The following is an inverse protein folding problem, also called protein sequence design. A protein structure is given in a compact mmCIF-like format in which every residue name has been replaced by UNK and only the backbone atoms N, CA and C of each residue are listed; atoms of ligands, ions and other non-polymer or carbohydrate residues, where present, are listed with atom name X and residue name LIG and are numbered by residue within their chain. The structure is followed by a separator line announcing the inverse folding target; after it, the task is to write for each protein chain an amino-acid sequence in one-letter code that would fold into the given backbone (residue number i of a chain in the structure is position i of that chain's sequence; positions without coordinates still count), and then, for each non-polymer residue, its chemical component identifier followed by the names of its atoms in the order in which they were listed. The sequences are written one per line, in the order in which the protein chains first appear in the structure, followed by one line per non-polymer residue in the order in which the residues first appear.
data_IF_134987869102
#
_entry.id   IF_134987869102
#
_cell.length_a   1.000
_cell.length_b   1.000
_cell.length_c   1.000
_cell.angle_alpha   90.00
_cell.angle_beta   90.00
_cell.angle_gamma   90.00
#
_symmetry.space_group_name_H-M   'P 1'
#
loop_
_entity.id
_entity.type
_entity.pdbx_description
1 polymer ?
#
# COMPACT_ATOMS: atom_id res chain seq x y z
N UNK A 1 -28.66 6.61 -9.73
CA UNK A 1 -27.45 7.44 -8.81
C UNK A 1 -27.04 7.89 -9.95
N UNK A 2 -26.53 9.43 -9.21
CA UNK A 2 -25.48 9.78 -10.37
C UNK A 2 -24.05 9.42 -9.59
N UNK A 3 -23.52 8.89 -10.81
CA UNK A 3 -22.37 8.34 -10.75
C UNK A 3 -21.10 9.56 -10.69
N UNK A 4 -20.49 9.78 -9.43
CA UNK A 4 -19.59 11.01 -9.16
C UNK A 4 -18.32 10.34 -9.85
N UNK A 5 -17.48 11.55 -10.32
CA UNK A 5 -16.02 11.21 -11.02
C UNK A 5 -15.33 12.03 -10.25
N UNK A 6 -14.62 11.02 -9.45
CA UNK A 6 -13.26 11.70 -8.16
C UNK A 6 -11.70 11.54 -9.13
N UNK A 7 -11.23 12.76 -8.83
CA UNK A 7 -9.84 13.53 -9.73
C UNK A 7 -8.99 13.27 -8.23
N UNK A 8 -7.53 12.33 -8.34
CA UNK A 8 -6.76 11.89 -7.70
C UNK A 8 -5.28 12.10 -8.13
N UNK A 9 -4.86 13.69 -7.58
CA UNK A 9 -3.38 14.36 -8.12
C UNK A 9 -2.48 13.88 -6.67
N UNK A 10 -1.24 13.49 -6.89
CA UNK A 10 -0.42 13.60 -6.04
C UNK A 10 1.12 13.79 -6.46
N UNK A 11 1.68 14.89 -5.82
CA UNK A 11 3.40 15.11 -6.38
C UNK A 11 4.44 14.74 -5.15
N UNK A 12 5.29 14.68 -5.79
CA UNK A 12 6.17 15.05 -4.25
C UNK A 12 7.16 15.67 -4.10
N UNK A 13 7.24 16.78 -5.34
CA UNK A 13 7.71 18.42 -4.43
C UNK A 13 7.68 19.67 -5.77
N UNK A 14 7.14 19.37 -6.88
CA UNK A 14 7.01 19.88 -7.68
C UNK A 14 5.24 20.70 -7.78
N UNK A 15 5.06 22.12 -7.92
CA UNK A 15 4.06 22.87 -7.75
C UNK A 15 3.24 22.55 -9.38
N UNK A 16 4.01 23.30 -9.97
CA UNK A 16 3.61 23.18 -11.60
C UNK A 16 3.34 22.04 -11.97
N UNK A 17 3.81 20.43 -11.60
CA UNK A 17 3.56 19.02 -12.22
C UNK A 17 1.99 19.05 -11.15
N UNK A 18 1.69 19.86 -10.34
CA UNK A 18 0.30 19.15 -9.37
C UNK A 18 -0.78 20.14 -10.14
N UNK A 19 -0.34 21.53 -10.92
CA UNK A 19 -1.65 22.32 -11.46
C UNK A 19 -1.47 21.08 -12.98
N UNK A 20 -0.66 20.93 -13.73
CA UNK A 20 -0.97 20.29 -14.82
C UNK A 20 -1.62 18.80 -14.25
N UNK A 21 -1.49 18.16 -13.49
CA UNK A 21 -2.74 17.26 -13.16
C UNK A 21 -3.87 17.54 -12.85
N UNK A 22 -3.91 18.99 -12.45
CA UNK A 22 -5.27 19.40 -11.74
C UNK A 22 -6.03 19.84 -13.21
N UNK A 23 -5.16 20.50 -14.37
CA UNK A 23 -6.09 20.54 -15.06
C UNK A 23 -5.79 19.65 -16.02
N UNK A 24 -5.59 18.48 -16.13
CA UNK A 24 -5.86 17.28 -16.92
C UNK A 24 -7.50 16.63 -16.22
N UNK A 25 -7.74 16.58 -15.16
CA UNK A 25 -8.45 16.16 -14.47
C UNK A 25 -9.73 17.12 -14.47
N UNK A 26 -9.72 18.10 -14.43
CA UNK A 26 -10.41 19.01 -14.58
C UNK A 26 -11.31 19.20 -16.26
N UNK A 27 -10.09 18.78 -16.94
CA UNK A 27 -10.76 18.93 -19.01
C UNK A 27 -11.33 17.52 -19.17
N UNK A 28 -10.91 16.03 -17.87
CA UNK A 28 -12.00 15.05 -18.18
C UNK A 28 -13.36 15.34 -17.48
N UNK A 29 -13.36 16.71 -16.73
CA UNK A 29 -14.66 16.63 -16.01
C UNK A 29 -15.00 15.65 -14.74
N UNK A 30 -13.78 15.68 -14.10
CA UNK A 30 -14.06 15.44 -12.62
C UNK A 30 -15.07 16.44 -11.54
N UNK A 31 -15.93 15.60 -10.64
CA UNK A 31 -16.62 16.62 -9.83
C UNK A 31 -15.73 17.14 -8.87
N UNK A 32 -15.07 16.43 -8.30
CA UNK A 32 -14.15 17.05 -7.08
C UNK A 32 -12.45 16.02 -7.26
N UNK A 33 -11.95 17.07 -6.96
CA UNK A 33 -10.00 16.46 -7.19
C UNK A 33 -9.56 16.68 -5.64
N UNK A 34 -8.67 15.31 -5.44
CA UNK A 34 -8.14 15.04 -3.88
C UNK A 34 -6.81 15.44 -4.77
N UNK A 35 -6.01 16.15 -3.84
CA UNK A 35 -4.32 16.29 -4.37
C UNK A 35 -3.55 16.26 -3.15
N UNK A 36 -2.38 15.61 -3.34
CA UNK A 36 -1.82 15.23 -2.25
C UNK A 36 -0.08 15.69 -2.34
N UNK A 37 0.14 16.20 -2.01
CA UNK A 37 1.76 16.58 -1.17
C UNK A 37 2.58 15.79 -0.70
N UNK A 38 3.24 15.14 -1.06
CA UNK A 38 4.45 13.77 -0.39
C UNK A 38 5.76 14.94 0.02
N UNK A 39 5.86 15.55 1.13
CA UNK A 39 7.61 15.53 1.24
C UNK A 39 8.14 14.29 2.15
N UNK A 40 8.90 13.80 1.61
CA UNK A 40 9.72 12.74 2.21
C UNK A 40 8.98 11.90 2.57
N UNK A 41 9.34 11.62 4.02
CA UNK A 41 8.83 10.14 4.65
C UNK A 41 7.76 9.15 4.98
N UNK A 42 6.83 10.58 5.08
CA UNK A 42 5.34 10.46 5.16
C UNK A 42 4.36 9.67 4.64
N UNK A 43 4.36 8.44 5.26
CA UNK A 43 3.81 7.37 4.91
C UNK A 43 2.00 7.35 4.26
N UNK A 44 1.80 8.40 4.92
CA UNK A 44 0.33 8.70 5.40
C UNK A 44 -0.36 9.72 4.22
N UNK A 45 -1.47 9.37 3.64
CA UNK A 45 -2.22 9.50 2.65
C UNK A 45 -3.56 10.59 2.68
N UNK A 46 -3.83 11.07 3.92
CA UNK A 46 -5.19 11.48 4.17
C UNK A 46 -6.04 12.31 2.73
N UNK A 47 -5.33 12.70 1.77
CA UNK A 47 -6.95 12.72 1.08
C UNK A 47 -6.81 11.76 0.01
N UNK A 48 -5.79 10.81 0.05
CA UNK A 48 -6.39 9.67 -1.00
C UNK A 48 -7.39 8.43 0.13
N UNK A 49 -7.28 9.03 1.70
CA UNK A 49 -8.09 8.25 2.38
C UNK A 49 -9.39 9.00 2.53
N UNK A 50 -9.62 10.08 2.24
CA UNK A 50 -10.72 11.10 2.46
C UNK A 50 -11.92 10.85 1.30
N UNK A 51 -11.04 10.09 -0.37
CA UNK A 51 -11.40 9.99 -1.30
C UNK A 51 -12.17 8.71 -1.25
N UNK A 52 -11.39 7.51 -0.47
CA UNK A 52 -12.18 6.13 -0.37
C UNK A 52 -12.97 6.22 0.15
N UNK A 53 -13.01 7.06 1.21
CA UNK A 53 -14.29 7.11 2.42
C UNK A 53 -15.60 7.44 1.53
N UNK A 54 -15.24 8.24 0.36
CA UNK A 54 -16.81 9.07 -0.19
C UNK A 54 -17.33 7.83 -1.08
N UNK A 55 -16.15 7.20 -1.83
CA UNK A 55 -16.65 6.17 -2.90
C UNK A 55 -17.62 5.47 -2.47
N UNK A 56 -18.80 5.49 -3.70
CA UNK A 56 -19.95 4.60 -3.56
C UNK A 56 -19.93 3.91 -5.19
N UNK A 57 -20.86 2.93 -4.85
CA UNK A 57 -21.08 1.57 -5.95
C UNK A 57 -21.05 2.90 -7.43
N UNK A 58 -20.53 2.67 -8.46
CA UNK A 58 -20.76 3.46 -9.45
C UNK A 58 -19.75 4.78 -9.84
N UNK A 59 -19.37 4.64 -9.03
CA UNK A 59 -18.54 5.94 -8.70
C UNK A 59 -16.62 5.63 -10.00
N UNK A 60 -16.57 6.69 -10.46
CA UNK A 60 -15.22 6.61 -10.93
C UNK A 60 -13.74 7.18 -10.36
N UNK A 61 -13.03 6.82 -9.98
CA UNK A 61 -11.52 7.11 -9.73
C UNK A 61 -10.87 7.88 -11.15
N UNK A 62 -10.77 9.15 -11.30
CA UNK A 62 -10.07 9.74 -12.15
C UNK A 62 -8.38 10.26 -12.10
N UNK A 63 -7.05 9.50 -12.87
CA UNK A 63 -6.18 9.88 -12.21
C UNK A 63 -5.09 10.00 -13.50
N UNK A 64 -4.13 10.95 -13.19
CA UNK A 64 -3.16 11.25 -14.81
C UNK A 64 -2.45 9.39 -15.21
N UNK A 65 -1.49 9.08 -13.73
CA UNK A 65 -1.41 7.84 -14.60
C UNK A 65 -1.49 6.83 -13.41
N UNK A 66 -0.86 5.68 -13.23
CA UNK A 66 -0.98 4.40 -12.39
C UNK A 66 -0.17 4.45 -11.10
N UNK A 67 1.08 5.52 -11.51
CA UNK A 67 1.75 5.70 -10.94
C UNK A 67 1.54 6.83 -9.54
N UNK A 68 0.71 7.69 -10.15
CA UNK A 68 0.24 8.58 -9.02
C UNK A 68 -0.85 8.39 -8.22
N UNK A 69 -1.53 6.69 -8.24
CA UNK A 69 -2.47 6.20 -7.43
C UNK A 69 -1.24 5.26 -6.31
N UNK A 70 -0.69 4.54 -7.21
CA UNK A 70 0.25 3.23 -6.68
C UNK A 70 1.68 3.96 -5.99
N UNK A 71 2.00 3.59 -5.24
CA UNK A 71 3.57 4.20 -4.28
C UNK A 71 4.18 3.21 -5.28
N UNK A 72 3.83 1.46 -5.00
CA UNK A 72 4.51 0.56 -5.50
C UNK A 72 3.42 -0.46 -5.97
N UNK A 73 4.15 -1.75 -6.68
CA UNK A 73 3.20 -2.54 -7.39
C UNK A 73 2.37 -3.40 -6.17
N UNK A 74 2.65 -3.65 -5.11
CA UNK A 74 1.87 -3.63 -4.07
C UNK A 74 0.43 -2.93 -3.78
N UNK A 75 1.17 -1.76 -3.58
CA UNK A 75 -0.03 -0.73 -3.16
C UNK A 75 -1.60 -0.39 -4.25
N UNK A 76 -0.85 -0.24 -5.43
CA UNK A 76 -1.99 -0.12 -6.76
C UNK A 76 -2.72 -1.55 -6.92
N UNK A 77 -2.27 -2.80 -6.48
CA UNK A 77 -3.16 -3.93 -6.51
C UNK A 77 -4.41 -4.03 -5.30
N UNK A 78 -3.53 -3.50 -4.30
CA UNK A 78 -4.61 -3.96 -2.86
C UNK A 78 -5.76 -2.53 -3.37
N UNK A 79 -5.35 -0.92 -3.84
CA UNK A 79 -6.30 -0.40 -4.43
C UNK A 79 -7.43 -0.62 -5.60
N UNK A 80 -6.73 -1.54 -6.28
CA UNK A 80 -7.12 -1.93 -7.47
C UNK A 80 -8.63 -2.93 -6.83
N UNK A 81 -7.49 -3.96 -5.91
CA UNK A 81 -9.08 -4.89 -5.36
C UNK A 81 -9.97 -4.20 -4.65
N UNK A 82 -9.66 -3.15 -4.22
CA UNK A 82 -10.48 -2.38 -3.18
C UNK A 82 -11.67 -2.13 -4.14
N UNK A 83 -11.11 -1.39 -5.61
CA UNK A 83 -12.38 -0.56 -6.48
C UNK A 83 -12.97 -1.46 -6.86
N UNK A 84 -12.19 -2.80 -7.49
CA UNK A 84 -13.18 -3.98 -7.69
C UNK A 84 -14.54 -4.29 -6.40
N UNK A 85 -13.95 -4.52 -4.91
CA UNK A 85 -14.46 -4.75 -4.13
C UNK A 85 -15.57 -4.18 -3.94
N UNK A 86 -15.52 -2.62 -4.13
CA UNK A 86 -16.62 -1.67 -3.76
C UNK A 86 -17.63 -1.62 -5.15
N UNK A 87 -16.95 -1.47 -6.28
CA UNK A 87 -17.26 -1.66 -7.69
C UNK A 87 -17.46 -0.36 -8.49
N UNK A 88 -16.08 0.43 -8.25
CA UNK A 88 -15.53 1.80 -8.46
C UNK A 88 -14.70 1.55 -9.71
N UNK A 89 -15.16 2.44 -10.37
CA UNK A 89 -14.40 2.26 -11.81
C UNK A 89 -12.98 2.91 -11.38
N UNK A 90 -11.96 2.84 -12.64
CA UNK A 90 -11.01 3.23 -12.65
C UNK A 90 -10.58 4.04 -13.89
N UNK A 91 -10.19 5.16 -14.44
CA UNK A 91 -9.77 6.19 -15.48
C UNK A 91 -8.39 6.38 -14.79
N UNK A 92 -7.61 5.87 -16.01
CA UNK A 92 -6.08 6.66 -16.04
C UNK A 92 -5.90 6.74 -17.59
N UNK A 93 -5.67 8.48 -17.73
CA UNK A 93 -5.70 8.75 -18.71
C UNK A 93 -4.45 8.90 -19.17
N UNK A 94 -2.80 8.84 -18.81
CA UNK A 94 -2.38 8.29 -19.37
C UNK A 94 -2.02 7.25 -20.02
N UNK A 95 -2.30 6.14 -19.99
CA UNK A 95 -2.43 4.51 -19.81
C UNK A 95 -3.90 4.18 -20.68
N UNK A 96 -4.15 5.07 -20.95
CA UNK A 96 -5.80 5.04 -21.50
C UNK A 96 -6.42 3.35 -20.97
N UNK A 97 -6.63 3.47 -20.12
CA UNK A 97 -7.03 2.83 -19.10
C UNK A 97 -8.68 3.14 -18.47
N UNK A 98 -9.48 2.57 -19.02
CA UNK A 98 -10.92 3.20 -18.67
C UNK A 98 -11.65 1.40 -17.84
N UNK A 99 -11.90 0.92 -16.85
CA UNK A 99 -12.31 -0.06 -16.65
C UNK A 99 -14.05 0.31 -16.65
N UNK A 100 -14.82 1.55 -17.15
CA UNK A 100 -16.08 1.21 -17.68
C UNK A 100 -16.15 0.04 -18.75
N UNK A 101 -15.41 0.41 -19.78
CA UNK A 101 -15.17 -0.56 -20.82
C UNK A 101 -14.76 -1.96 -20.89
N UNK A 102 -15.45 -3.32 -21.62
CA UNK A 102 -14.75 -4.52 -21.48
C UNK A 102 -13.13 -4.52 -21.38
N UNK A 103 -12.82 -3.45 -22.17
CA UNK A 103 -11.44 -3.60 -22.55
C UNK A 103 -10.46 -3.25 -21.90
N UNK A 104 -10.99 -1.79 -20.99
CA UNK A 104 -10.39 -1.30 -19.71
C UNK A 104 -10.88 -2.54 -18.51
N UNK A 105 -11.71 -3.28 -18.02
CA UNK A 105 -11.64 -4.34 -17.90
C UNK A 105 -11.10 -5.34 -17.49
N UNK A 106 -11.10 -6.07 -18.92
CA UNK A 106 -10.26 -7.17 -19.17
C UNK A 106 -8.98 -7.10 -18.73
N UNK A 107 -7.83 -5.47 -19.32
CA UNK A 107 -6.44 -5.56 -18.75
C UNK A 107 -6.57 -5.10 -17.41
N UNK A 108 -7.28 -4.58 -16.45
CA UNK A 108 -8.00 -4.25 -15.03
C UNK A 108 -7.50 -5.55 -14.54
N UNK A 109 -8.09 -6.68 -15.08
CA UNK A 109 -8.18 -8.25 -14.57
C UNK A 109 -7.10 -8.56 -14.81
N UNK A 110 -5.98 -8.57 -16.20
CA UNK A 110 -4.93 -8.71 -16.32
C UNK A 110 -3.90 -8.63 -15.26
N UNK A 111 -4.01 -7.12 -15.18
CA UNK A 111 -3.01 -6.53 -14.29
C UNK A 111 -3.28 -7.09 -12.82
N UNK A 112 -4.38 -7.41 -12.46
CA UNK A 112 -4.78 -8.31 -10.97
C UNK A 112 -4.18 -9.32 -11.05
N UNK A 113 -4.42 -9.88 -12.11
CA UNK A 113 -3.94 -11.30 -11.72
C UNK A 113 -2.44 -11.55 -12.27
N UNK A 114 -2.11 -10.89 -12.85
CA UNK A 114 -0.17 -11.09 -13.14
C UNK A 114 0.25 -10.73 -11.67
N UNK A 115 -0.33 -9.50 -11.29
CA UNK A 115 0.27 -9.57 -9.57
C UNK A 115 0.01 -10.33 -8.32
N UNK A 116 -1.38 -10.91 -8.44
CA UNK A 116 -1.54 -12.14 -7.44
C UNK A 116 -0.60 -13.26 -8.34
N UNK A 117 -0.60 -13.40 -9.22
CA UNK A 117 0.55 -14.41 -9.60
C UNK A 117 2.23 -14.25 -8.88
N UNK A 118 2.51 -13.04 -8.80
CA UNK A 118 4.04 -12.63 -8.33
C UNK A 118 4.06 -12.69 -6.87
N UNK A 119 2.64 -12.30 -5.81
CA UNK A 119 2.65 -12.80 -4.81
C UNK A 119 2.18 -14.25 -4.76
N UNK A 120 2.45 -15.00 -5.38
CA UNK A 120 1.84 -16.39 -4.85
C UNK A 120 3.42 -16.74 -5.30
N UNK A 121 3.78 -16.50 -5.87
CA UNK A 121 5.44 -17.17 -6.19
C UNK A 121 6.12 -16.76 -5.34
N UNK A 122 6.44 -15.56 -4.77
CA UNK A 122 6.92 -14.99 -3.79
C UNK A 122 6.58 -15.21 -2.01
N UNK A 123 5.09 -15.89 -2.24
CA UNK A 123 5.30 -16.65 -0.81
C UNK A 123 5.37 -18.20 -1.21
N UNK A 124 5.34 -18.56 -2.22
CA UNK A 124 5.98 -20.08 -2.43
C UNK A 124 7.55 -19.84 -2.25
N UNK A 125 8.29 -19.27 -2.65
CA UNK A 125 9.59 -19.22 -2.70
C UNK A 125 10.28 -19.42 -1.33
N UNK A 126 9.55 -18.38 -0.38
CA UNK A 126 9.67 -18.10 0.79
C UNK A 126 9.53 -19.77 1.56
N UNK A 127 8.16 -20.22 1.03
CA UNK A 127 7.51 -21.26 2.00
C UNK A 127 8.90 -22.20 2.19
N UNK A 128 9.57 -22.49 0.75
CA UNK A 128 10.73 -23.43 0.27
C UNK A 128 11.80 -23.07 0.89
N UNK A 129 12.16 -21.96 1.01
CA UNK A 129 13.62 -21.44 1.74
C UNK A 129 13.31 -21.48 3.51
N UNK A 130 12.17 -21.05 3.65
CA UNK A 130 11.93 -21.41 5.07
C UNK A 130 12.07 -22.99 5.37
N UNK A 131 11.12 -23.59 4.42
CA UNK A 131 11.58 -25.47 4.90
C UNK A 131 13.02 -26.24 4.70
N UNK A 132 13.34 -25.36 3.93
CA UNK A 132 14.83 -25.45 3.63
C UNK A 132 16.57 -25.41 4.87
N UNK A 133 16.07 -23.76 5.16
CA UNK A 133 16.56 -23.54 6.57
C UNK A 133 16.04 -24.46 8.06
N UNK A 134 14.74 -24.85 7.76
CA UNK A 134 14.46 -25.45 9.23
C UNK A 134 15.27 -26.94 8.69
N UNK A 135 15.15 -27.31 7.83
CA UNK A 135 15.91 -28.39 7.35
C UNK A 135 17.05 -28.65 7.88
N UNK A 136 17.71 -27.52 7.94
CA UNK A 136 19.30 -26.99 8.08
C UNK A 136 19.70 -26.91 9.53
N UNK A 137 18.37 -27.31 10.61
CA UNK A 137 18.66 -26.89 11.90
C UNK A 137 18.60 -25.62 12.21
N UNK A 138 18.40 -24.39 11.20
CA UNK A 138 17.70 -22.80 11.19
C UNK A 138 16.34 -22.95 11.83
N UNK A 139 16.40 -22.36 13.00
CA UNK A 139 14.90 -21.56 13.48
C UNK A 139 15.34 -20.03 13.77
N UNK A 140 14.25 -20.09 12.95
CA UNK A 140 13.80 -18.09 12.84
C UNK A 140 13.25 -17.96 14.28
N UNK A 141 13.09 -16.80 14.46
CA UNK A 141 12.62 -16.00 15.86
C UNK A 141 13.74 -15.70 16.38
N UNK A 142 13.43 -14.50 17.15
CA UNK A 142 14.75 -13.84 18.40
C UNK A 142 15.48 -15.01 18.47
N UNK A 143 16.98 -14.30 18.52
CA UNK A 143 17.94 -14.85 19.37
C UNK A 143 17.66 -14.59 20.69
N UNK A 144 18.13 -16.29 21.46
CA UNK A 144 18.39 -16.41 22.96
C UNK A 144 18.98 -15.42 23.38
N UNK A 145 18.25 -15.40 24.59
CA UNK A 145 19.45 -14.12 25.31
C UNK A 145 20.52 -14.73 26.38
N UNK A 146 21.59 -14.32 26.08
CA UNK A 146 23.15 -14.81 26.38
C UNK A 146 23.36 -15.84 27.62
N UNK A 147 23.39 -16.35 28.13
CA UNK A 147 23.58 -16.68 29.56
C UNK A 147 24.11 -16.20 30.39
N UNK A 148 24.88 -15.35 30.18
CA UNK A 148 25.91 -14.58 30.66
C UNK A 148 24.92 -13.35 31.15
N UNK A 149 23.78 -12.89 30.35
CA UNK A 149 22.49 -11.39 30.69
C UNK A 149 22.09 -12.45 31.51
N UNK A 150 21.57 -13.78 31.44
CA UNK A 150 20.35 -14.26 32.25
C UNK A 150 21.42 -14.49 33.46
N UNK A 151 22.09 -14.99 33.56
CA UNK A 151 22.98 -14.80 35.23
C UNK A 151 23.03 -13.58 35.89
N UNK A 152 23.79 -12.46 35.11
CA UNK A 152 23.70 -11.26 35.29
C UNK A 152 22.22 -10.96 35.57
N UNK A 153 21.30 -10.88 35.39
CA UNK A 153 19.77 -10.54 35.64
C UNK A 153 19.84 -11.11 37.00
N UNK A 154 19.53 -12.59 37.08
CA UNK A 154 19.32 -13.23 38.45
C UNK A 154 19.96 -12.78 39.45
N UNK A 155 21.62 -12.51 39.34
CA UNK A 155 21.98 -11.96 40.25
C UNK A 155 21.48 -10.49 40.87
N UNK A 156 21.23 -9.73 40.34
CA UNK A 156 20.85 -8.48 40.40
C UNK A 156 19.64 -8.51 40.92
N UNK A 157 18.92 -9.66 40.35
CA UNK A 157 17.43 -10.08 41.08
C UNK A 157 17.53 -10.44 42.65
N UNK A 158 18.55 -11.08 42.86
CA UNK A 158 18.69 -11.77 44.02
C UNK A 158 19.60 -11.39 45.30
N UNK A 159 20.07 -10.28 44.64
CA UNK A 159 20.41 -9.00 45.63
C UNK A 159 18.96 -8.17 46.34
N UNK A 160 17.86 -8.40 45.81
CA UNK A 160 16.77 -7.51 46.29
C UNK A 160 16.87 -6.05 46.56
N UNK A 161 18.31 -5.51 45.95
CA UNK A 161 18.34 -4.22 45.74
C UNK A 161 17.81 -3.25 43.89
N UNK A 162 17.37 -3.95 43.50
CA UNK A 162 17.11 -3.66 41.96
C UNK A 162 15.52 -4.08 41.82
N UNK A 163 14.57 -2.97 41.34
CA UNK A 163 13.14 -3.67 40.92
C UNK A 163 13.42 -4.73 39.65
N UNK A 164 12.00 -4.79 39.45
CA UNK A 164 12.07 -6.14 37.94
C UNK A 164 12.40 -4.38 36.49
N UNK A 165 11.97 -3.58 36.81
CA UNK A 165 11.96 -2.66 35.85
C UNK A 165 13.22 -1.96 35.79
N UNK A 166 14.46 -2.47 36.99
CA UNK A 166 15.77 -2.04 36.51
C UNK A 166 16.93 -2.84 35.94
N UNK A 167 16.22 -3.83 36.13
CA UNK A 167 16.80 -5.20 35.85
C UNK A 167 16.68 -5.32 34.03
N UNK A 168 15.62 -4.68 33.42
CA UNK A 168 15.08 -4.90 32.23
C UNK A 168 15.92 -3.48 31.60
N UNK A 169 16.23 -2.96 32.34
CA UNK A 169 17.14 -2.12 31.35
C UNK A 169 18.73 -2.08 31.29
#
# INVERSE_FOLDING_TARGET
MKNYKFGYARVSTEEQVLDRQIDMLSEYGVNQIYSEKMTGTKRNRPELEKMLDRLSEGDAVVIESLSRLGRSTKDLIELMELFNKKKVNLVSLKENIDTTTATGKLLFTLISAISQFERDCIADRTREGLSAARARGRKGGRPPISSELIDKAKRLYDTKEYTMSEIEE
#
